data_IF_895521377375
#
_entry.id   IF_895521377375
#
_cell.length_a   1.000
_cell.length_b   1.000
_cell.length_c   1.000
_cell.angle_alpha   90.00
_cell.angle_beta   90.00
_cell.angle_gamma   90.00
#
_symmetry.space_group_name_H-M   'P 1'
#
loop_
_entity.id
_entity.type
_entity.pdbx_description
1 polymer ?
#
# COMPACT_ATOMS: atom_id res chain seq x y z
N UNK A 1 -60.16 59.61 -3.59
CA UNK A 1 -59.36 59.96 -2.43
C UNK A 1 -58.94 58.48 -2.01
N UNK A 2 -60.06 57.61 -1.19
CA UNK A 2 -60.14 56.62 -0.85
C UNK A 2 -59.07 55.01 -1.69
N UNK A 3 -59.45 55.21 -3.09
CA UNK A 3 -58.50 54.14 -3.83
C UNK A 3 -56.99 54.55 -3.52
N UNK A 4 -56.65 55.85 -3.36
CA UNK A 4 -54.72 55.98 -3.57
C UNK A 4 -54.40 55.47 -2.09
N UNK A 5 -55.39 56.10 -0.76
CA UNK A 5 -54.84 55.91 0.23
C UNK A 5 -54.55 54.15 0.40
N UNK A 6 -55.28 53.29 -0.53
CA UNK A 6 -55.71 51.87 -0.35
C UNK A 6 -54.34 51.31 -0.69
N UNK A 7 -54.33 51.62 -2.07
CA UNK A 7 -52.87 51.73 -2.70
C UNK A 7 -51.78 51.51 -2.09
N UNK A 8 -51.35 52.52 -1.38
CA UNK A 8 -50.61 52.95 -0.64
C UNK A 8 -50.35 51.77 0.58
N UNK A 9 -51.49 51.60 1.40
CA UNK A 9 -51.29 50.73 2.09
C UNK A 9 -50.85 49.38 2.14
N UNK A 10 -51.48 49.15 0.53
CA UNK A 10 -51.20 47.35 0.17
C UNK A 10 -49.62 47.73 -0.07
N UNK A 11 -49.19 48.44 -0.66
CA UNK A 11 -47.70 48.77 -1.64
C UNK A 11 -46.72 48.41 -0.15
N UNK A 12 -46.85 49.31 0.90
CA UNK A 12 -46.42 49.63 2.50
C UNK A 12 -46.45 47.98 3.10
N UNK A 13 -47.24 47.42 2.82
CA UNK A 13 -47.76 46.01 3.69
C UNK A 13 -46.89 44.79 2.34
N UNK A 14 -46.82 45.23 1.39
CA UNK A 14 -46.09 44.56 0.40
C UNK A 14 -44.70 44.39 0.34
N UNK A 15 -44.13 45.34 0.58
CA UNK A 15 -42.97 46.49 1.06
C UNK A 15 -42.43 45.27 2.37
N UNK A 16 -42.73 45.85 3.10
CA UNK A 16 -42.59 45.32 5.08
C UNK A 16 -42.32 43.56 4.57
N UNK A 17 -43.81 42.99 4.04
CA UNK A 17 -43.78 41.33 4.12
C UNK A 17 -42.66 40.63 3.12
N UNK A 18 -41.99 41.87 2.38
CA UNK A 18 -40.89 41.33 1.46
C UNK A 18 -39.67 41.42 2.26
N UNK A 19 -39.34 42.46 2.78
CA UNK A 19 -38.24 42.92 3.55
C UNK A 19 -37.98 42.05 4.39
N UNK A 20 -38.95 41.15 5.41
CA UNK A 20 -39.57 40.53 6.09
C UNK A 20 -38.73 38.81 5.82
N UNK A 21 -39.55 38.16 4.90
CA UNK A 21 -39.54 37.58 3.66
C UNK A 21 -37.81 37.05 3.48
N UNK A 22 -37.48 37.99 2.92
CA UNK A 22 -35.83 38.25 2.95
C UNK A 22 -35.24 38.11 3.67
N UNK A 23 -35.32 39.24 5.15
CA UNK A 23 -34.36 38.69 6.31
C UNK A 23 -34.30 37.74 6.96
N UNK A 24 -35.20 36.64 6.75
CA UNK A 24 -35.26 35.16 7.18
C UNK A 24 -34.33 33.96 6.41
N UNK A 25 -33.38 34.12 5.80
CA UNK A 25 -32.58 33.54 5.15
C UNK A 25 -30.68 33.83 5.95
N UNK A 26 -31.03 33.00 7.18
CA UNK A 26 -30.19 32.37 7.81
C UNK A 26 -29.07 30.86 6.97
N UNK A 27 -28.07 31.82 6.44
CA UNK A 27 -27.22 30.90 5.97
C UNK A 27 -26.06 31.06 6.93
N UNK A 28 -25.32 29.62 6.84
CA UNK A 28 -24.02 29.06 7.83
C UNK A 28 -23.37 28.70 6.86
N UNK A 29 -21.98 29.19 6.59
CA UNK A 29 -20.76 28.74 6.00
C UNK A 29 -19.83 27.89 6.80
N UNK A 30 -20.13 26.66 6.88
CA UNK A 30 -19.31 26.07 7.70
C UNK A 30 -18.07 25.77 6.80
N UNK A 31 -16.30 26.04 7.40
CA UNK A 31 -15.30 26.26 6.36
C UNK A 31 -14.89 24.97 6.87
N UNK A 32 -14.98 23.55 5.57
CA UNK A 32 -14.22 22.94 5.48
C UNK A 32 -12.68 22.84 5.13
N UNK A 33 -11.45 22.36 5.72
CA UNK A 33 -10.05 22.28 5.10
C UNK A 33 -9.26 21.43 5.68
N UNK A 34 -8.56 20.41 4.93
CA UNK A 34 -7.86 19.37 5.55
C UNK A 34 -6.68 19.27 4.48
N UNK A 35 -5.28 19.11 5.13
CA UNK A 35 -4.36 18.85 4.43
C UNK A 35 -3.80 17.46 4.44
N UNK A 36 -3.55 16.89 3.38
CA UNK A 36 -3.50 15.39 2.99
C UNK A 36 -1.84 15.29 2.92
N UNK A 37 -1.58 14.22 3.47
CA UNK A 37 0.35 13.79 3.27
C UNK A 37 0.24 12.44 3.45
N UNK A 38 1.59 12.20 3.02
CA UNK A 38 1.90 10.48 2.82
C UNK A 38 2.43 10.10 4.56
N UNK A 39 1.95 9.04 4.55
CA UNK A 39 2.37 8.61 6.46
C UNK A 39 3.91 7.87 6.34
N UNK A 40 3.77 7.34 5.12
CA UNK A 40 5.33 6.68 4.89
C UNK A 40 6.49 7.35 4.08
N UNK A 41 7.51 7.13 4.27
CA UNK A 41 8.74 7.37 3.30
C UNK A 41 9.07 5.75 2.85
N UNK A 42 9.08 5.88 1.64
CA UNK A 42 9.57 4.06 1.02
C UNK A 42 10.71 4.38 -0.27
N UNK A 43 11.71 3.84 0.24
CA UNK A 43 13.00 3.87 -0.90
C UNK A 43 12.10 3.19 -2.08
N UNK A 44 12.34 4.42 -3.35
CA UNK A 44 11.56 3.61 -4.25
C UNK A 44 12.85 3.27 -6.03
N UNK A 45 13.77 3.18 -5.27
CA UNK A 45 15.16 2.70 -6.17
C UNK A 45 14.56 1.23 -6.41
N UNK A 46 14.63 0.73 -7.90
CA UNK A 46 14.34 -0.45 -8.45
C UNK A 46 15.54 -1.54 -7.90
N UNK A 47 14.59 -2.50 -7.23
CA UNK A 47 15.34 -3.72 -6.92
C UNK A 47 15.76 -4.38 -8.64
N UNK A 48 17.02 -4.46 -8.68
CA UNK A 48 17.62 -5.34 -9.87
C UNK A 48 18.83 -6.59 -9.04
N UNK A 49 18.28 -7.62 -9.06
CA UNK A 49 19.43 -8.53 -8.91
C UNK A 49 20.19 -9.07 -10.19
N UNK A 50 20.08 -8.65 -11.48
CA UNK A 50 20.83 -9.13 -12.46
C UNK A 50 20.73 -10.35 -12.87
N UNK A 51 21.53 -10.84 -13.79
CA UNK A 51 21.77 -11.79 -14.10
C UNK A 51 21.68 -13.09 -13.30
N UNK A 52 20.50 -14.30 -13.11
CA UNK A 52 20.25 -15.09 -11.67
C UNK A 52 20.43 -16.49 -12.37
N UNK A 53 21.34 -17.57 -11.35
CA UNK A 53 20.88 -18.68 -11.86
C UNK A 53 19.99 -19.61 -11.23
N UNK A 54 19.32 -20.95 -11.68
CA UNK A 54 18.79 -21.48 -10.88
C UNK A 54 19.23 -22.25 -9.39
N UNK A 55 18.36 -22.13 -8.56
CA UNK A 55 18.97 -22.40 -7.32
C UNK A 55 19.88 -21.44 -5.80
N UNK A 56 20.04 -20.55 -7.33
CA UNK A 56 20.71 -19.16 -6.47
C UNK A 56 19.65 -18.34 -5.36
N UNK A 57 20.63 -17.95 -4.16
CA UNK A 57 19.96 -16.68 -3.24
C UNK A 57 20.43 -15.75 -3.22
N UNK A 58 19.61 -14.82 -3.32
CA UNK A 58 20.17 -13.48 -3.44
C UNK A 58 19.31 -12.55 -2.66
N UNK A 59 19.76 -11.51 -1.59
CA UNK A 59 19.34 -10.33 -0.70
C UNK A 59 19.57 -8.88 -1.19
N UNK A 60 18.13 -7.91 -1.26
CA UNK A 60 18.59 -7.13 -1.55
C UNK A 60 17.40 -6.15 -0.15
N UNK A 61 17.98 -5.07 0.66
CA UNK A 61 17.75 -4.39 1.26
C UNK A 61 16.60 -3.15 0.99
N UNK A 62 15.55 -3.07 1.43
CA UNK A 62 14.61 -1.79 1.67
C UNK A 62 14.00 -1.00 2.81
N UNK A 63 14.09 0.27 3.00
CA UNK A 63 14.00 1.03 3.70
C UNK A 63 12.23 1.51 3.91
N UNK A 64 11.47 1.10 4.73
CA UNK A 64 10.91 1.88 5.01
C UNK A 64 10.00 2.84 6.77
N UNK A 65 9.77 3.86 6.08
CA UNK A 65 9.97 4.64 7.56
C UNK A 65 8.59 5.57 7.39
N UNK A 66 8.27 6.04 8.99
CA UNK A 66 7.60 7.07 8.59
C UNK A 66 8.09 8.54 7.97
N UNK A 67 6.93 9.25 7.07
CA UNK A 67 7.19 10.57 6.54
C UNK A 67 7.31 11.92 7.45
N UNK A 68 9.02 12.92 7.14
CA UNK A 68 8.48 13.96 7.89
C UNK A 68 7.20 14.78 8.36
N UNK A 69 6.24 14.06 7.38
CA UNK A 69 5.32 14.66 7.76
C UNK A 69 4.18 14.27 8.72
N UNK A 70 4.06 12.79 8.99
CA UNK A 70 3.47 12.60 10.20
C UNK A 70 4.52 12.27 11.73
N UNK A 71 6.17 12.26 11.35
CA UNK A 71 6.36 12.39 12.43
C UNK A 71 6.29 13.69 12.94
N UNK A 72 5.85 15.09 12.29
CA UNK A 72 5.55 16.71 12.54
C UNK A 72 4.12 16.69 13.01
N UNK A 73 3.23 15.81 13.06
CA UNK A 73 2.23 15.74 13.53
C UNK A 73 1.88 15.43 15.56
N UNK A 74 0.80 15.92 15.83
CA UNK A 74 0.64 15.48 17.30
C UNK A 74 -0.18 14.51 17.85
N UNK A 75 -1.27 13.73 16.65
CA UNK A 75 -2.44 13.28 16.27
C UNK A 75 -2.75 11.53 16.30
N UNK A 76 -1.80 11.12 15.28
CA UNK A 76 -1.46 9.88 15.21
C UNK A 76 -0.56 9.75 15.96
N UNK A 77 -0.09 7.84 16.26
CA UNK A 77 1.42 7.39 16.85
C UNK A 77 1.87 6.74 16.12
N UNK A 78 0.59 5.88 15.36
CA UNK A 78 0.98 4.80 14.43
C UNK A 78 0.53 4.25 13.15
N UNK A 79 1.49 3.14 12.09
CA UNK A 79 0.85 3.40 11.18
C UNK A 79 1.08 1.83 10.94
N UNK A 80 0.33 1.14 10.46
CA UNK A 80 -0.14 -0.36 9.89
C UNK A 80 -0.14 -0.52 8.67
N UNK A 81 0.85 -1.65 8.09
CA UNK A 81 1.28 -1.12 6.46
C UNK A 81 1.20 -2.94 6.11
N UNK A 82 1.03 -2.98 4.63
CA UNK A 82 1.47 -4.36 4.48
C UNK A 82 2.62 -4.16 2.62
N UNK A 83 3.36 -5.35 2.61
CA UNK A 83 4.29 -5.27 1.71
C UNK A 83 3.69 -6.52 0.37
N UNK A 84 2.51 -5.50 -0.38
CA UNK A 84 2.31 -6.80 -1.21
C UNK A 84 3.25 -6.90 -2.39
N UNK A 85 2.65 -7.83 -3.02
CA UNK A 85 3.46 -8.42 -4.44
C UNK A 85 2.28 -8.37 -5.79
N UNK A 86 2.97 -8.33 -7.05
CA UNK A 86 1.92 -8.16 -7.97
C UNK A 86 2.88 -8.32 -9.60
N UNK A 87 1.85 -8.79 -10.57
CA UNK A 87 2.79 -9.46 -11.76
C UNK A 87 3.43 -7.95 -12.42
N UNK A 88 4.64 -7.72 -12.61
CA UNK A 88 5.10 -6.92 -13.41
C UNK A 88 4.46 -6.46 -14.92
N UNK A 89 4.24 -5.35 -15.14
CA UNK A 89 3.68 -5.09 -16.92
C UNK A 89 5.10 -4.96 -17.21
N UNK A 90 4.73 -5.07 -18.63
CA UNK A 90 6.19 -4.57 -19.53
C UNK A 90 6.10 -3.23 -20.03
N UNK A 91 4.92 -3.20 -20.49
CA UNK A 91 4.15 -1.68 -20.65
C UNK A 91 3.17 -0.92 -20.09
N UNK A 92 3.27 -0.70 -18.88
CA UNK A 92 2.37 0.46 -18.01
C UNK A 92 1.85 1.47 -18.76
N UNK A 93 2.10 1.74 -19.51
CA UNK A 93 1.43 3.27 -20.26
C UNK A 93 0.28 3.34 -20.98
N UNK A 94 0.29 1.96 -21.21
CA UNK A 94 -0.73 1.51 -22.82
C UNK A 94 -2.07 1.07 -21.86
N UNK A 95 -3.04 1.64 -23.00
CA UNK A 95 -4.42 1.16 -22.67
C UNK A 95 -4.60 -0.35 -21.97
N UNK A 96 -5.02 -0.10 -20.45
CA UNK A 96 -5.44 -1.54 -19.80
C UNK A 96 -6.57 -2.16 -20.92
N UNK A 97 -6.55 -3.60 -21.21
CA UNK A 97 -7.23 -4.69 -22.00
C UNK A 97 -8.77 -4.48 -21.02
N UNK A 98 -9.97 -4.10 -22.21
CA UNK A 98 -11.13 -4.42 -21.57
C UNK A 98 -10.93 -5.39 -20.49
N UNK A 99 -12.12 -5.23 -19.56
CA UNK A 99 -12.07 -6.07 -18.24
C UNK A 99 -11.58 -6.20 -17.19
N UNK A 100 -10.63 -5.57 -17.58
CA UNK A 100 -9.30 -5.25 -15.85
C UNK A 100 -9.13 -3.38 -15.57
N UNK A 101 -9.13 -3.42 -14.15
CA UNK A 101 -8.83 -2.23 -14.03
C UNK A 101 -7.14 -1.60 -14.15
N UNK A 102 -6.61 -2.30 -13.83
CA UNK A 102 -4.92 -2.47 -14.09
C UNK A 102 -4.38 -3.37 -14.86
N UNK A 103 -3.18 -3.09 -14.90
CA UNK A 103 -2.41 -3.75 -16.00
C UNK A 103 -1.71 -5.26 -15.25
N UNK A 104 -1.37 -4.62 -13.59
CA UNK A 104 -1.38 -5.77 -12.48
C UNK A 104 -2.44 -6.85 -12.64
N UNK A 105 -3.85 -6.49 -12.83
CA UNK A 105 -4.68 -7.38 -12.62
C UNK A 105 -4.65 -8.36 -13.89
N UNK A 106 -4.55 -7.59 -14.99
CA UNK A 106 -4.31 -7.97 -16.42
C UNK A 106 -3.36 -9.28 -16.42
N UNK A 107 -2.12 -9.00 -15.86
CA UNK A 107 -0.60 -9.56 -15.74
C UNK A 107 -1.19 -10.91 -14.30
N UNK A 108 -1.98 -10.70 -13.63
CA UNK A 108 -2.19 -12.04 -13.40
C UNK A 108 -3.30 -12.75 -13.30
N UNK A 109 -4.28 -12.33 -14.24
CA UNK A 109 -5.23 -13.30 -15.15
C UNK A 109 -4.22 -13.85 -16.28
N UNK A 110 -3.66 -13.41 -16.58
CA UNK A 110 -2.89 -13.36 -18.17
C UNK A 110 -1.24 -14.12 -18.26
N UNK A 111 -1.38 -14.73 -17.14
CA UNK A 111 0.04 -15.26 -16.78
C UNK A 111 1.67 -16.17 -18.15
N UNK A 112 0.54 -16.08 -18.76
CA UNK A 112 1.34 -16.35 -20.44
C UNK A 112 1.46 -15.88 -21.44
N UNK A 113 0.75 -14.60 -21.49
CA UNK A 113 1.19 -13.21 -22.43
C UNK A 113 2.37 -12.21 -21.97
N UNK A 114 3.66 -12.99 -22.53
CA UNK A 114 5.14 -12.83 -22.18
C UNK A 114 5.25 -11.46 -23.03
N UNK A 115 3.99 -11.21 -24.39
CA UNK A 115 4.68 -9.76 -24.68
C UNK A 115 4.09 -8.56 -24.39
N UNK A 116 3.34 -8.55 -23.07
CA UNK A 116 2.93 -7.32 -22.10
C UNK A 116 3.14 -7.71 -20.45
N UNK A 117 3.74 -8.57 -20.22
CA UNK A 117 3.66 -9.31 -18.69
C UNK A 117 5.26 -9.91 -18.94
N UNK A 118 5.76 -9.55 -17.45
CA UNK A 118 6.85 -10.79 -17.37
C UNK A 118 6.25 -11.85 -16.53
N UNK A 119 6.99 -12.87 -17.02
CA UNK A 119 6.62 -14.38 -16.11
C UNK A 119 7.50 -13.91 -14.72
N UNK A 120 6.21 -14.17 -13.40
CA UNK A 120 6.08 -13.99 -12.47
C UNK A 120 7.28 -14.04 -11.69
N UNK A 121 7.87 -13.35 -10.65
CA UNK A 121 8.98 -13.42 -9.65
C UNK A 121 8.57 -13.68 -8.20
N UNK A 122 6.94 -13.27 -8.18
CA UNK A 122 6.29 -12.86 -7.48
C UNK A 122 6.42 -14.22 -5.79
N UNK A 123 6.01 -15.67 -6.83
CA UNK A 123 6.13 -16.23 -5.70
C UNK A 123 7.59 -16.91 -5.28
N UNK A 124 8.25 -16.57 -5.82
CA UNK A 124 9.78 -16.89 -5.30
C UNK A 124 10.45 -15.40 -4.37
N UNK A 125 10.06 -14.55 -3.86
CA UNK A 125 10.21 -13.48 -3.13
C UNK A 125 9.68 -13.34 -2.14
N UNK A 126 10.56 -13.57 -0.96
CA UNK A 126 10.90 -13.17 0.01
C UNK A 126 10.90 -12.31 1.16
N UNK A 127 10.30 -11.62 1.97
CA UNK A 127 10.32 -10.46 2.74
C UNK A 127 10.83 -11.06 4.62
N UNK A 128 11.29 -10.31 4.95
CA UNK A 128 11.58 -10.70 6.09
C UNK A 128 12.42 -9.27 6.63
N UNK A 129 12.10 -9.19 8.04
CA UNK A 129 12.94 -8.14 8.68
C UNK A 129 14.46 -8.19 8.80
N UNK A 130 15.47 -7.60 8.51
CA UNK A 130 16.82 -7.33 8.32
C UNK A 130 17.10 -7.79 10.22
N UNK A 131 18.42 -8.79 10.15
CA UNK A 131 18.29 -9.09 11.51
C UNK A 131 19.15 -7.99 12.14
N UNK A 132 20.06 -6.33 11.66
CA UNK A 132 20.26 -6.09 11.66
C UNK A 132 19.13 -4.41 12.37
N UNK A 133 18.14 -4.91 11.96
CA UNK A 133 16.54 -4.14 12.51
C UNK A 133 16.74 -4.14 13.95
N UNK A 134 16.79 -2.42 14.57
CA UNK A 134 16.41 -2.83 15.87
C UNK A 134 15.64 -2.72 16.33
N UNK A 135 14.26 -2.09 15.65
CA UNK A 135 12.71 -2.04 15.98
C UNK A 135 11.94 -2.76 16.70
N UNK A 136 11.24 -2.36 17.76
CA UNK A 136 10.83 -2.92 18.69
C UNK A 136 9.98 -3.89 18.21
N UNK A 137 9.19 -4.26 17.17
CA UNK A 137 8.15 -5.01 16.38
C UNK A 137 9.32 -6.65 16.79
N UNK A 138 8.69 -7.56 16.81
CA UNK A 138 9.82 -8.60 16.82
C UNK A 138 8.58 -8.98 15.58
N UNK A 139 9.95 -9.84 14.82
CA UNK A 139 10.00 -10.79 13.79
C UNK A 139 8.61 -12.13 13.56
N UNK A 140 7.93 -12.22 14.51
CA UNK A 140 7.06 -13.22 15.06
C UNK A 140 5.34 -12.45 15.01
N UNK A 141 4.53 -13.19 14.34
CA UNK A 141 3.86 -12.63 13.83
C UNK A 141 2.61 -12.90 14.92
N UNK A 142 3.35 -12.96 16.14
CA UNK A 142 2.35 -13.69 17.51
C UNK A 142 2.95 -12.92 18.71
N UNK A 143 4.10 -12.06 18.84
CA UNK A 143 4.26 -11.41 19.72
C UNK A 143 2.95 -10.19 20.36
N UNK A 144 2.62 -10.72 21.26
CA UNK A 144 2.13 -9.85 22.00
C UNK A 144 2.70 -9.09 23.59
N UNK A 145 3.02 -7.39 23.45
CA UNK A 145 3.62 -7.59 24.69
C UNK A 145 2.69 -7.75 25.94
N UNK A 146 3.38 -7.13 27.04
CA UNK A 146 2.94 -7.68 28.47
C UNK A 146 2.02 -6.37 28.86
N UNK A 147 1.49 -5.97 28.22
CA UNK A 147 0.33 -5.13 28.25
C UNK A 147 -0.97 -5.02 27.06
N UNK A 148 -0.89 -6.73 26.60
CA UNK A 148 -1.61 -6.58 25.52
C UNK A 148 -1.82 -6.04 24.06
N UNK A 149 -1.05 -5.44 24.15
CA UNK A 149 -0.55 -4.47 22.40
C UNK A 149 -0.28 -5.91 21.31
N UNK A 150 -0.65 -5.78 20.40
CA UNK A 150 -0.10 -6.70 19.54
C UNK A 150 0.55 -5.90 18.24
N UNK A 151 2.10 -5.70 18.35
CA UNK A 151 2.98 -5.06 17.22
C UNK A 151 3.46 -6.25 16.61
N UNK A 152 3.21 -6.25 15.09
CA UNK A 152 3.57 -7.64 14.52
C UNK A 152 4.16 -6.67 13.05
N UNK A 153 5.54 -7.00 13.31
CA UNK A 153 6.23 -7.19 11.52
C UNK A 153 6.06 -8.94 11.95
N UNK A 154 5.40 -8.90 10.11
CA UNK A 154 5.31 -10.42 9.71
C UNK A 154 5.82 -10.52 8.19
N UNK A 155 6.55 -11.08 8.27
CA UNK A 155 7.62 -11.57 7.08
C UNK A 155 7.20 -12.84 6.26
N UNK A 156 7.33 -13.22 5.10
CA UNK A 156 6.81 -14.23 4.38
C UNK A 156 8.14 -15.08 3.77
N UNK A 157 8.03 -16.56 3.82
CA UNK A 157 9.05 -17.21 3.32
C UNK A 157 8.76 -17.40 1.93
N UNK A 158 10.12 -16.80 0.52
CA UNK A 158 9.26 -17.63 -0.91
C UNK A 158 8.59 -19.26 -0.93
N UNK A 159 8.21 -19.14 -2.01
CA UNK A 159 7.45 -20.45 -2.35
C UNK A 159 6.25 -20.17 -1.80
N UNK A 160 5.76 -18.86 -1.88
CA UNK A 160 4.33 -18.97 -0.75
C UNK A 160 3.21 -18.12 -2.28
N UNK A 161 1.92 -18.56 -1.65
CA UNK A 161 0.81 -17.79 -2.88
C UNK A 161 1.42 -16.31 -2.98
N UNK A 162 1.14 -15.55 -4.16
CA UNK A 162 1.04 -14.56 -4.74
C UNK A 162 0.62 -13.51 -3.80
N UNK A 163 -0.69 -13.97 -3.28
CA UNK A 163 -1.65 -13.03 -2.84
C UNK A 163 -1.83 -13.06 -1.13
N UNK A 164 -0.38 -13.87 -0.60
CA UNK A 164 -0.58 -13.51 0.79
C UNK A 164 1.00 -12.41 0.82
N UNK A 165 0.92 -11.41 1.64
CA UNK A 165 1.60 -10.42 2.00
C UNK A 165 2.55 -10.58 3.35
N UNK A 166 3.46 -9.65 3.22
CA UNK A 166 3.90 -9.44 4.52
C UNK A 166 3.45 -8.08 5.40
N UNK A 167 3.19 -8.07 6.43
CA UNK A 167 3.09 -6.97 7.29
C UNK A 167 3.84 -6.32 8.29
N UNK A 168 3.89 -4.77 8.36
CA UNK A 168 4.76 -3.83 9.03
C UNK A 168 4.27 -2.89 10.19
N UNK A 169 4.78 -2.79 11.16
CA UNK A 169 4.05 -1.70 12.08
C UNK A 169 5.41 -0.81 12.74
N UNK A 170 4.84 1.03 12.31
CA UNK A 170 5.82 1.51 12.71
C UNK A 170 4.94 2.21 13.72
N UNK A 171 5.68 2.74 14.94
CA UNK A 171 5.22 3.72 16.25
C UNK A 171 5.79 4.60 16.73
N UNK A 172 5.54 6.06 16.57
CA UNK A 172 6.19 6.92 16.86
C UNK A 172 7.07 7.34 18.24
N UNK A 173 5.91 6.88 19.26
CA UNK A 173 5.85 7.07 20.46
C UNK A 173 6.95 6.20 21.38
N UNK A 174 7.17 4.97 20.83
CA UNK A 174 8.35 3.97 21.29
C UNK A 174 9.60 4.38 20.46
N UNK A 175 9.70 5.02 19.19
CA UNK A 175 10.86 5.32 18.38
C UNK A 175 11.12 4.10 17.22
N UNK A 176 10.30 3.65 17.24
CA UNK A 176 10.05 2.99 16.10
C UNK A 176 9.54 3.34 14.94
N UNK A 177 10.54 4.16 14.34
CA UNK A 177 9.96 4.73 13.30
C UNK A 177 10.36 4.54 11.93
N UNK A 178 11.09 3.41 11.52
CA UNK A 178 11.51 2.96 10.37
C UNK A 178 12.06 1.37 10.41
N UNK A 179 11.47 0.71 9.61
CA UNK A 179 11.60 -1.02 9.12
C UNK A 179 12.52 -0.79 7.89
N UNK A 180 13.95 -1.67 7.91
CA UNK A 180 14.37 -2.29 7.50
C UNK A 180 14.07 -3.93 6.59
N UNK A 181 13.38 -4.08 5.64
CA UNK A 181 13.56 -5.32 5.15
C UNK A 181 14.36 -5.67 4.07
N UNK A 182 14.56 -7.26 4.41
CA UNK A 182 15.05 -8.07 3.44
C UNK A 182 14.28 -8.62 2.71
N UNK A 183 14.29 -8.04 1.14
CA UNK A 183 13.71 -9.05 -0.05
C UNK A 183 14.65 -10.17 -0.56
N UNK A 184 14.68 -11.34 -0.42
CA UNK A 184 15.44 -12.22 -1.22
C UNK A 184 14.27 -13.12 -2.26
N UNK A 185 15.41 -13.31 -3.14
CA UNK A 185 14.96 -13.64 -4.36
C UNK A 185 15.44 -15.36 -4.16
N UNK A 186 15.12 -16.58 -3.70
CA UNK A 186 15.55 -18.03 -3.77
C UNK A 186 14.76 -18.23 -5.04
N UNK A 187 15.74 -18.42 -5.88
CA UNK A 187 15.62 -18.37 -7.36
C UNK A 187 15.13 -20.20 -7.97
N UNK A 188 13.93 -20.48 -8.51
CA UNK A 188 13.63 -21.31 -8.50
C UNK A 188 14.43 -22.39 -9.82
N UNK A 189 14.47 -23.62 -10.05
CA UNK A 189 14.55 -25.06 -10.81
C UNK A 189 13.35 -24.30 -11.90
N UNK A 190 14.19 -24.91 -13.18
CA UNK A 190 13.48 -25.44 -14.01
C UNK A 190 12.66 -26.88 -14.06
N UNK A 191 11.72 -26.91 -14.46
CA UNK A 191 11.41 -28.19 -14.42
C UNK A 191 12.35 -29.39 -15.12
N UNK A 192 12.54 -30.49 -14.48
CA UNK A 192 13.16 -31.24 -14.89
C UNK A 192 14.82 -31.18 -15.15
N UNK A 193 15.33 -29.95 -14.60
CA UNK A 193 16.66 -29.40 -14.18
C UNK A 193 17.05 -28.92 -12.50
N UNK A 194 15.73 -29.27 -11.96
CA UNK A 194 16.59 -29.41 -10.32
C UNK A 194 16.91 -30.37 -9.56
N UNK A 195 18.16 -29.88 -8.37
CA UNK A 195 18.89 -30.87 -7.84
C UNK A 195 18.26 -31.80 -7.33
N UNK A 196 19.35 -33.12 -6.98
CA UNK A 196 18.18 -34.17 -6.45
C UNK A 196 17.53 -33.77 -5.06
N UNK A 197 18.24 -32.93 -4.18
CA UNK A 197 17.77 -32.59 -2.75
C UNK A 197 17.00 -30.94 -3.03
N UNK A 198 16.36 -30.57 -3.88
CA UNK A 198 15.08 -29.54 -4.39
C UNK A 198 14.12 -30.25 -3.52
N UNK A 199 13.59 -29.46 -2.80
CA UNK A 199 12.85 -29.70 -1.71
C UNK A 199 11.12 -28.96 -1.89
N UNK A 200 11.25 -27.94 -2.87
CA UNK A 200 10.11 -27.03 -3.13
C UNK A 200 9.45 -27.56 -4.07
N UNK A 201 9.33 -28.70 -4.48
CA UNK A 201 8.49 -29.74 -5.51
C UNK A 201 7.01 -29.27 -5.97
N UNK A 202 6.94 -29.11 -7.12
CA UNK A 202 5.43 -27.78 -7.89
C UNK A 202 5.52 -26.48 -8.06
N UNK A 203 6.59 -25.83 -7.73
CA UNK A 203 7.08 -24.32 -7.76
C UNK A 203 8.26 -24.13 -9.14
N UNK A 204 8.59 -25.35 -10.28
CA UNK A 204 9.35 -25.23 -10.34
C UNK A 204 9.01 -24.80 -11.87
N UNK A 205 9.75 -23.62 -12.51
CA UNK A 205 9.70 -22.87 -13.59
C UNK A 205 9.32 -23.30 -14.75
N UNK A 206 8.36 -23.60 -15.67
CA UNK A 206 8.33 -24.12 -17.20
C UNK A 206 9.57 -24.06 -17.97
N UNK A 207 10.00 -24.98 -18.19
CA UNK A 207 11.53 -24.92 -19.37
C UNK A 207 11.63 -23.91 -20.13
N UNK A 208 9.99 -23.55 -21.02
CA UNK A 208 10.15 -22.62 -21.87
C UNK A 208 10.62 -21.47 -21.67
N UNK A 209 10.32 -20.92 -20.58
CA UNK A 209 11.04 -19.43 -19.74
C UNK A 209 12.72 -19.54 -19.32
N UNK A 210 13.15 -20.43 -19.55
CA UNK A 210 14.87 -20.16 -19.88
C UNK A 210 15.07 -19.59 -20.63
N UNK A 211 16.06 -18.44 -19.96
CA UNK A 211 16.89 -17.24 -20.85
C UNK A 211 15.26 -15.93 -20.93
N UNK A 212 14.17 -16.28 -20.31
CA UNK A 212 13.65 -15.11 -20.05
C UNK A 212 13.88 -13.78 -19.16
N UNK A 213 13.06 -12.91 -19.27
CA UNK A 213 13.28 -11.75 -17.70
C UNK A 213 11.98 -12.21 -17.36
N UNK A 214 12.47 -12.13 -15.75
CA UNK A 214 11.19 -12.14 -15.18
C UNK A 214 11.25 -11.15 -13.86
N UNK A 215 9.67 -10.70 -13.74
CA UNK A 215 9.45 -9.42 -12.71
C UNK A 215 8.56 -9.56 -11.62
N UNK A 216 8.07 -9.29 -11.13
CA UNK A 216 7.56 -8.78 -9.87
C UNK A 216 7.77 -7.58 -8.89
N UNK A 217 6.49 -6.50 -9.10
CA UNK A 217 6.55 -5.06 -8.39
C UNK A 217 5.89 -5.16 -6.98
N UNK A 218 7.06 -4.72 -6.11
CA UNK A 218 6.56 -4.57 -4.36
C UNK A 218 5.85 -3.37 -4.40
N UNK A 219 4.19 -3.74 -3.31
CA UNK A 219 3.52 -2.64 -3.12
C UNK A 219 3.02 -2.44 -1.60
N UNK A 220 3.78 -1.05 -1.76
CA UNK A 220 3.89 -0.97 0.15
C UNK A 220 2.52 0.06 -0.12
N UNK A 221 1.26 -0.45 0.93
CA UNK A 221 0.21 0.16 1.41
C UNK A 221 -0.40 0.04 2.77
N UNK A 222 -0.31 1.68 3.16
CA UNK A 222 -1.02 1.37 4.60
C UNK A 222 -2.60 1.32 4.54
N UNK A 223 -2.85 0.50 5.95
CA UNK A 223 -4.31 -0.05 5.76
C UNK A 223 -4.57 0.71 7.29
N UNK A 224 -3.97 0.99 8.28
CA UNK A 224 -4.81 1.31 9.25
C UNK A 224 -3.77 2.49 10.06
N UNK A 225 -4.40 3.21 11.23
CA UNK A 225 -3.61 4.30 11.72
C UNK A 225 -4.62 4.38 13.10
N UNK A 226 -3.42 4.28 13.99
CA UNK A 226 -3.95 4.41 15.41
C UNK A 226 -3.58 6.05 16.03
N UNK A 227 -4.09 6.55 16.96
CA UNK A 227 -4.05 7.96 17.79
C UNK A 227 -3.46 7.27 18.93
N UNK A 228 -2.28 8.07 19.65
CA UNK A 228 -2.28 8.12 20.89
C UNK A 228 -2.77 8.16 22.26
N UNK A 229 -3.28 7.17 22.54
CA UNK A 229 -4.59 7.21 23.22
C UNK A 229 -3.67 7.26 25.00
N UNK A 230 -2.29 7.54 25.29
CA UNK A 230 -1.64 8.53 26.35
C UNK A 230 -2.43 7.85 27.84
N UNK A 231 -1.20 6.96 28.36
CA UNK A 231 -1.61 6.62 29.90
C UNK A 231 -0.43 6.77 30.82
#
# INVERSE_FOLDING_TARGET
>A
MKKKILLGLVAVVAVAGGVAALSAYEAHIINVTAKIENALYVDTTPIDFGTVFPQEYLEKEILISLSDSFLAQDRLDDVKYVIKQKPKPKNPDNPVPEGFDTWHDYCAASVLDLDNCYPTLCPYLSKHKAETDNSMATDQCAGVLADGTSYYDCGIDAFHNPDEMAYGYLVQSVNDDADLWVIDLDVPCFDGECAQDWTHFGWELPAQLNGEVFGCDLWIEVYDFSEWTGS
#
